data_IF_307541205751
#
_entry.id   IF_307541205751
#
_cell.length_a   1.000
_cell.length_b   1.000
_cell.length_c   1.000
_cell.angle_alpha   90.00
_cell.angle_beta   90.00
_cell.angle_gamma   90.00
#
_symmetry.space_group_name_H-M   'P 1'
#
loop_
_entity.id
_entity.type
_entity.pdbx_description
1 polymer ?
#
# COMPACT_ATOMS: atom_id res chain seq x y z
N UNK A 1 -56.96 -24.58 20.44
CA UNK A 1 -56.23 -24.85 21.59
C UNK A 1 -55.26 -25.57 21.31
N UNK A 2 -53.89 -25.42 21.34
CA UNK A 2 -52.99 -26.44 20.51
C UNK A 2 -51.87 -26.60 21.53
N UNK A 3 -51.51 -27.67 22.54
CA UNK A 3 -50.66 -27.04 23.65
C UNK A 3 -49.00 -27.25 22.91
N UNK A 4 -47.92 -26.52 23.42
CA UNK A 4 -46.52 -26.52 22.62
C UNK A 4 -46.37 -27.77 23.58
N UNK A 5 -45.41 -28.65 22.64
CA UNK A 5 -44.43 -30.04 22.94
C UNK A 5 -42.92 -29.47 23.30
N UNK A 6 -42.91 -29.68 24.85
CA UNK A 6 -41.59 -29.28 25.47
C UNK A 6 -40.51 -30.56 24.83
N UNK A 7 -39.29 -30.29 24.36
CA UNK A 7 -38.28 -30.84 24.69
C UNK A 7 -37.36 -30.94 25.45
N UNK A 8 -36.47 -32.20 25.73
CA UNK A 8 -35.59 -32.28 27.11
C UNK A 8 -34.20 -31.35 26.47
N UNK A 9 -33.64 -31.24 27.49
CA UNK A 9 -32.59 -30.75 27.04
C UNK A 9 -31.56 -32.24 27.43
N UNK A 10 -30.70 -32.39 26.10
CA UNK A 10 -29.72 -33.39 26.17
C UNK A 10 -28.01 -32.91 26.52
N UNK A 11 -28.27 -33.55 28.09
CA UNK A 11 -26.97 -33.59 28.17
C UNK A 11 -25.68 -34.66 27.46
N UNK A 12 -25.05 -33.82 26.63
CA UNK A 12 -23.91 -34.75 26.53
C UNK A 12 -22.54 -34.45 27.13
N UNK A 13 -22.18 -35.31 27.94
CA UNK A 13 -21.47 -35.69 28.32
C UNK A 13 -19.80 -35.61 27.51
N UNK A 14 -18.93 -34.46 27.17
CA UNK A 14 -17.81 -34.65 26.47
C UNK A 14 -16.47 -35.46 27.46
N UNK A 15 -15.85 -36.52 26.99
CA UNK A 15 -14.70 -37.44 27.47
C UNK A 15 -13.28 -36.04 27.25
N UNK A 16 -13.03 -35.72 28.57
CA UNK A 16 -12.01 -35.08 29.09
C UNK A 16 -10.22 -36.18 28.80
N UNK A 17 -9.76 -35.74 27.67
CA UNK A 17 -8.61 -36.19 27.90
C UNK A 17 -7.88 -36.13 26.24
N UNK A 18 -7.24 -35.09 26.30
CA UNK A 18 -5.80 -35.27 24.92
C UNK A 18 -4.90 -33.57 26.01
N UNK A 19 -4.34 -34.27 27.15
CA UNK A 19 -3.12 -33.45 27.44
C UNK A 19 -2.29 -33.08 26.14
N UNK A 20 -2.10 -31.50 25.52
CA UNK A 20 -1.08 -31.60 24.52
C UNK A 20 0.45 -31.26 25.48
N UNK A 21 1.41 -32.59 24.94
CA UNK A 21 2.59 -32.15 24.97
C UNK A 21 3.36 -31.07 24.18
N UNK A 22 4.41 -30.53 24.99
CA UNK A 22 5.01 -29.34 24.21
C UNK A 22 5.83 -29.69 23.04
N UNK A 23 5.71 -29.14 21.64
CA UNK A 23 7.12 -29.78 20.92
C UNK A 23 8.60 -29.42 21.26
N UNK A 24 9.01 -30.66 21.06
CA UNK A 24 10.57 -30.62 21.72
C UNK A 24 11.09 -29.70 20.67
N UNK A 25 11.55 -28.25 21.14
CA UNK A 25 12.56 -27.55 19.99
C UNK A 25 13.81 -28.24 19.65
N UNK A 26 13.76 -28.45 18.86
CA UNK A 26 15.08 -28.82 17.56
C UNK A 26 15.74 -27.24 18.15
N UNK A 27 16.86 -27.06 17.77
CA UNK A 27 17.58 -25.93 18.21
C UNK A 27 18.28 -26.63 16.71
N UNK A 28 18.09 -24.97 15.82
CA UNK A 28 19.01 -24.80 14.22
C UNK A 28 20.42 -24.91 14.39
N UNK A 29 20.88 -26.34 13.83
CA UNK A 29 22.78 -26.47 13.95
C UNK A 29 23.04 -25.00 12.89
N UNK A 30 23.26 -24.20 13.03
CA UNK A 30 24.41 -23.23 13.02
C UNK A 30 25.34 -23.73 12.64
N UNK A 31 25.82 -23.65 11.05
CA UNK A 31 27.47 -24.07 10.77
C UNK A 31 28.32 -22.93 10.90
N UNK A 32 29.44 -23.41 11.64
CA UNK A 32 30.32 -22.23 12.25
C UNK A 32 31.17 -22.19 11.10
N UNK A 33 31.07 -21.09 9.97
CA UNK A 33 32.05 -20.96 8.81
C UNK A 33 33.23 -20.65 9.23
N UNK A 34 34.95 -21.01 9.09
CA UNK A 34 35.92 -20.49 10.30
C UNK A 34 35.95 -19.16 9.60
N UNK A 35 36.69 -18.88 10.31
CA UNK A 35 37.16 -17.14 10.47
C UNK A 35 38.31 -16.99 9.49
N UNK A 36 38.50 -16.13 8.83
CA UNK A 36 39.34 -15.69 7.67
C UNK A 36 40.79 -15.27 8.89
N UNK A 37 41.85 -16.05 8.59
CA UNK A 37 43.06 -15.62 9.21
C UNK A 37 43.40 -14.59 8.53
N UNK A 38 43.75 -13.40 9.57
CA UNK A 38 44.44 -12.60 9.12
C UNK A 38 45.90 -12.76 9.03
N UNK A 39 46.60 -12.01 8.24
CA UNK A 39 48.05 -12.77 7.79
C UNK A 39 48.67 -11.59 9.07
N UNK A 40 49.54 -11.58 10.14
CA UNK A 40 50.24 -10.71 10.58
C UNK A 40 51.70 -10.49 9.68
N UNK A 41 51.54 -9.00 9.20
CA UNK A 41 52.80 -8.77 9.24
C UNK A 41 53.70 -8.49 9.64
N UNK A 42 55.10 -8.34 9.59
CA UNK A 42 56.25 -8.48 10.60
C UNK A 42 56.75 -7.34 10.23
N UNK A 43 57.13 -6.57 11.49
CA UNK A 43 57.63 -5.33 11.89
C UNK A 43 58.64 -4.82 11.18
N UNK A 44 58.34 -4.76 9.79
CA UNK A 44 59.38 -3.16 9.21
C UNK A 44 60.43 -2.54 9.97
N UNK A 45 61.45 -2.07 10.41
CA UNK A 45 62.32 -0.97 10.32
C UNK A 45 61.90 -0.01 9.72
N UNK A 46 61.78 1.54 10.71
CA UNK A 46 62.06 2.90 10.89
C UNK A 46 62.62 3.53 9.42
N UNK A 47 61.94 4.35 9.16
CA UNK A 47 62.77 6.05 8.97
C UNK A 47 61.72 7.20 9.76
N UNK A 48 62.44 7.15 10.41
CA UNK A 48 61.73 9.19 11.07
C UNK A 48 61.84 9.77 10.20
N UNK A 49 60.89 10.50 9.22
CA UNK A 49 60.89 11.65 8.27
C UNK A 49 60.12 12.77 9.41
N UNK A 50 60.85 13.49 9.59
CA UNK A 50 60.56 15.24 10.26
C UNK A 50 58.51 15.59 9.93
N UNK A 51 58.12 15.40 10.86
CA UNK A 51 56.65 16.48 11.04
C UNK A 51 56.51 17.68 10.86
N UNK A 52 56.51 18.42 8.95
CA UNK A 52 56.10 19.62 9.15
C UNK A 52 54.82 19.96 9.68
N UNK A 53 54.45 20.47 10.37
CA UNK A 53 53.10 21.24 11.13
C UNK A 53 53.03 21.62 9.80
N UNK A 54 51.76 21.40 9.04
CA UNK A 54 50.96 21.96 8.40
C UNK A 54 49.82 22.18 9.05
N UNK A 55 48.85 23.16 9.17
CA UNK A 55 47.29 23.20 9.55
C UNK A 55 46.72 23.17 8.22
N UNK A 56 46.63 21.38 8.47
CA UNK A 56 45.65 21.38 7.47
C UNK A 56 44.33 20.59 8.09
N UNK A 57 43.19 20.66 7.87
CA UNK A 57 42.28 19.93 8.44
C UNK A 57 42.17 18.96 7.54
N UNK A 58 42.95 18.07 7.94
CA UNK A 58 42.39 16.41 7.24
C UNK A 58 41.17 16.06 7.50
N UNK A 59 40.13 16.06 6.43
CA UNK A 59 38.95 15.54 6.55
C UNK A 59 38.87 13.93 6.46
N UNK A 60 38.24 13.42 7.16
CA UNK A 60 38.22 11.79 6.79
C UNK A 60 38.20 11.65 5.50
N UNK A 61 40.07 10.22 5.13
CA UNK A 61 39.45 10.05 4.34
C UNK A 61 38.46 9.50 3.71
N UNK A 62 37.70 9.50 2.55
CA UNK A 62 36.75 9.20 1.86
C UNK A 62 37.38 7.82 1.36
N UNK A 63 37.31 6.60 1.83
CA UNK A 63 37.42 5.15 0.99
C UNK A 63 36.59 5.27 0.36
N UNK A 64 37.36 5.27 -1.40
CA UNK A 64 36.81 5.04 -2.30
C UNK A 64 36.45 3.50 -2.48
N UNK A 65 35.53 3.09 -2.54
CA UNK A 65 35.37 1.96 -2.91
C UNK A 65 35.14 1.44 -4.48
N UNK A 66 35.85 1.21 -4.78
CA UNK A 66 35.64 1.31 -6.56
C UNK A 66 35.38 -0.31 -6.64
N UNK A 67 34.14 -0.42 -7.49
CA UNK A 67 33.62 -2.08 -7.80
C UNK A 67 34.10 -1.92 -9.43
N UNK A 68 34.30 -3.04 -9.98
CA UNK A 68 34.72 -3.61 -11.14
C UNK A 68 33.17 -3.45 -11.74
N UNK A 69 33.18 -2.84 -13.39
CA UNK A 69 31.53 -2.39 -13.89
C UNK A 69 30.97 -3.88 -14.21
N UNK A 70 31.32 -5.01 -14.33
CA UNK A 70 31.00 -6.21 -14.34
C UNK A 70 29.75 -6.63 -12.78
N UNK A 71 30.76 -6.51 -11.65
CA UNK A 71 30.28 -6.48 -10.65
C UNK A 71 28.63 -5.26 -10.26
N UNK A 72 28.77 -4.61 -10.65
CA UNK A 72 27.27 -3.77 -11.11
C UNK A 72 26.17 -4.44 -11.55
N UNK A 73 26.13 -5.17 -12.34
CA UNK A 73 25.17 -5.99 -13.33
C UNK A 73 24.83 -7.20 -12.24
N UNK A 74 25.38 -7.61 -11.35
CA UNK A 74 25.19 -8.30 -10.11
C UNK A 74 24.18 -7.72 -9.17
N UNK A 75 24.55 -5.77 -9.07
CA UNK A 75 23.94 -5.41 -8.08
C UNK A 75 22.48 -5.11 -8.71
N UNK A 76 22.60 -5.30 -9.57
CA UNK A 76 21.13 -4.39 -10.57
C UNK A 76 19.80 -4.78 -9.59
N UNK A 77 19.71 -4.76 -8.54
CA UNK A 77 17.78 -5.04 -8.16
C UNK A 77 17.19 -4.74 -9.57
N UNK A 78 16.46 -5.86 -9.83
CA UNK A 78 15.47 -5.65 -10.90
C UNK A 78 14.67 -4.11 -10.33
N UNK A 79 14.57 -3.19 -11.38
CA UNK A 79 13.86 -2.03 -11.29
C UNK A 79 12.46 -2.15 -11.39
N UNK A 80 11.40 -3.00 -10.09
CA UNK A 80 10.35 -3.25 -10.36
C UNK A 80 9.42 -1.98 -10.65
N UNK A 81 8.45 -1.41 -11.25
CA UNK A 81 7.60 -0.57 -11.01
C UNK A 81 7.66 -0.01 -9.76
N UNK A 82 7.74 1.42 -9.49
CA UNK A 82 7.88 1.52 -8.13
C UNK A 82 6.52 1.88 -7.86
N UNK A 83 5.56 1.05 -6.75
CA UNK A 83 4.54 1.35 -6.70
C UNK A 83 3.88 -0.34 -6.01
N UNK A 84 2.63 -0.51 -5.68
CA UNK A 84 1.88 -1.45 -5.28
C UNK A 84 1.07 -2.03 -6.05
N UNK A 85 0.88 -3.44 -5.74
CA UNK A 85 0.29 -4.18 -6.75
C UNK A 85 -0.58 -4.67 -6.03
N UNK A 86 -2.21 -3.72 -7.00
CA UNK A 86 -3.30 -3.57 -6.50
C UNK A 86 -4.49 -4.79 -6.49
N UNK A 87 -3.96 -5.43 -7.91
CA UNK A 87 -4.74 -6.86 -8.41
C UNK A 87 -4.25 -7.43 -9.61
N UNK A 88 -4.52 -8.13 -10.05
CA UNK A 88 -4.58 -9.10 -11.40
C UNK A 88 -5.83 -8.10 -12.82
N UNK A 89 -4.94 -8.64 -14.15
CA UNK A 89 -5.94 -7.97 -15.06
C UNK A 89 -6.64 -9.19 -15.27
N UNK A 90 -7.45 -9.20 -16.46
CA UNK A 90 -8.07 -10.81 -17.13
C UNK A 90 -6.95 -11.34 -17.58
N UNK A 91 -5.78 -11.48 -18.07
CA UNK A 91 -5.04 -11.95 -18.42
C UNK A 91 -3.81 -12.71 -17.29
N UNK A 92 -4.05 -12.79 -15.72
CA UNK A 92 -3.99 -12.66 -14.57
C UNK A 92 -2.17 -12.49 -14.42
N UNK A 93 -2.34 -11.13 -15.23
CA UNK A 93 -1.27 -10.70 -14.38
C UNK A 93 -1.42 -9.66 -13.63
N UNK A 94 -0.34 -9.28 -12.78
CA UNK A 94 -0.53 -8.42 -11.56
C UNK A 94 -0.38 -7.21 -12.27
N UNK A 95 -1.14 -6.04 -11.68
CA UNK A 95 -1.70 -4.91 -12.02
C UNK A 95 -1.16 -3.63 -11.15
N UNK A 96 0.19 -3.12 -11.62
CA UNK A 96 1.30 -2.16 -10.13
C UNK A 96 0.50 -0.64 -10.56
N UNK A 97 0.30 -0.63 -9.20
CA UNK A 97 -0.41 1.39 -8.96
C UNK A 97 1.30 2.44 -8.95
N UNK A 98 1.75 3.04 -9.97
CA UNK A 98 2.85 3.48 -9.19
C UNK A 98 2.57 4.81 -8.46
N UNK A 99 2.66 4.78 -7.05
CA UNK A 99 2.57 6.06 -6.53
C UNK A 99 3.38 6.84 -5.66
N UNK A 100 4.42 5.46 -5.86
CA UNK A 100 5.88 6.08 -4.86
C UNK A 100 6.89 7.15 -6.17
N UNK A 101 6.05 8.36 -6.54
CA UNK A 101 7.07 8.71 -7.68
C UNK A 101 7.23 10.29 -7.93
N UNK A 102 8.31 11.06 -8.16
CA UNK A 102 8.66 12.02 -8.45
C UNK A 102 8.09 13.35 -9.05
N UNK A 103 6.75 12.77 -9.70
CA UNK A 103 5.72 14.10 -9.94
C UNK A 103 4.52 13.99 -9.09
N UNK A 104 3.60 14.45 -9.05
CA UNK A 104 2.33 14.77 -8.38
C UNK A 104 1.59 13.46 -9.28
N UNK A 105 0.53 13.21 -8.39
CA UNK A 105 0.12 11.77 -8.50
C UNK A 105 -1.62 12.04 -7.94
N UNK A 106 -2.17 12.67 -8.80
CA UNK A 106 -3.88 12.53 -8.01
C UNK A 106 -4.62 11.28 -8.83
N UNK A 107 -5.18 10.78 -7.84
CA UNK A 107 -5.98 9.35 -8.18
C UNK A 107 -7.41 9.44 -7.48
N UNK A 108 -8.63 9.20 -8.39
CA UNK A 108 -9.78 9.61 -7.73
C UNK A 108 -10.22 8.21 -8.06
N UNK A 109 -11.00 7.29 -6.76
CA UNK A 109 -11.55 6.62 -6.86
C UNK A 109 -13.09 6.66 -7.10
N UNK A 110 -13.97 6.44 -7.69
CA UNK A 110 -15.52 6.00 -7.24
C UNK A 110 -15.48 4.60 -6.65
N UNK A 111 -15.67 4.18 -5.60
CA UNK A 111 -15.62 3.06 -4.80
C UNK A 111 -16.00 2.71 -3.82
N UNK A 112 -15.64 1.45 -3.29
CA UNK A 112 -16.42 1.49 -1.63
C UNK A 112 -14.72 1.58 -0.62
N UNK A 113 -15.00 1.94 0.52
CA UNK A 113 -14.47 1.88 1.27
C UNK A 113 -12.90 1.11 1.64
N UNK A 114 -13.73 -0.57 1.54
CA UNK A 114 -12.76 -1.84 0.93
C UNK A 114 -11.47 -1.40 0.23
N UNK A 115 -11.54 -1.46 -0.77
CA UNK A 115 -10.82 -0.94 -2.04
C UNK A 115 -9.80 0.08 -1.36
N UNK A 116 -10.12 1.07 -1.31
CA UNK A 116 -9.11 2.13 -0.35
C UNK A 116 -8.16 1.43 0.88
N UNK A 117 -9.03 0.59 1.65
CA UNK A 117 -8.19 1.01 2.57
C UNK A 117 -7.36 -1.11 2.57
N UNK A 118 -7.63 -1.65 1.51
CA UNK A 118 -6.66 -2.64 0.27
C UNK A 118 -5.56 -1.74 0.11
N UNK A 119 -5.58 -0.62 -0.67
CA UNK A 119 -4.76 0.19 -1.49
C UNK A 119 -4.02 0.70 -0.47
N UNK A 120 -4.38 1.59 0.89
CA UNK A 120 -3.52 2.04 2.04
C UNK A 120 -2.76 0.97 2.68
N UNK A 121 -3.20 -0.37 2.82
CA UNK A 121 -2.52 -1.50 3.66
C UNK A 121 -1.67 -2.14 2.60
N UNK A 122 -1.60 -1.92 1.73
CA UNK A 122 -0.64 -2.61 1.18
C UNK A 122 0.69 -1.78 0.29
N UNK A 123 0.08 -0.15 0.05
CA UNK A 123 1.40 0.76 0.37
C UNK A 123 1.92 0.92 1.15
N UNK A 124 1.43 0.50 2.44
CA UNK A 124 2.30 1.17 4.41
C UNK A 124 2.92 -0.16 3.89
N UNK A 125 2.46 -1.09 3.61
CA UNK A 125 3.42 -2.44 3.48
C UNK A 125 4.85 -2.48 2.25
N UNK A 126 4.97 -1.56 1.26
CA UNK A 126 6.26 -0.70 1.12
C UNK A 126 7.14 -0.02 1.48
N UNK A 127 6.33 0.41 2.40
CA UNK A 127 7.07 1.17 3.14
C UNK A 127 7.03 2.77 2.98
N UNK A 128 6.11 3.09 2.65
CA UNK A 128 5.58 4.43 2.01
C UNK A 128 4.39 5.07 3.45
N UNK A 129 4.57 6.14 3.89
CA UNK A 129 3.61 6.65 5.50
C UNK A 129 2.30 6.73 4.31
N UNK A 130 1.30 6.52 5.05
CA UNK A 130 -0.26 6.69 4.91
C UNK A 130 -0.56 7.37 5.83
N UNK A 131 -1.15 8.33 5.02
CA UNK A 131 -1.91 9.86 5.83
C UNK A 131 -3.46 9.82 5.67
N UNK A 132 -4.59 9.15 6.13
CA UNK A 132 -5.92 9.39 6.05
C UNK A 132 -7.11 9.97 6.45
N UNK A 133 -7.01 11.02 6.02
CA UNK A 133 -8.35 12.10 6.04
C UNK A 133 -9.80 11.54 6.09
N UNK A 134 -10.38 11.41 7.51
CA UNK A 134 -11.67 10.68 6.78
C UNK A 134 -12.72 11.65 7.77
N UNK A 135 -14.04 11.14 7.89
CA UNK A 135 -15.04 11.54 8.79
C UNK A 135 -15.39 10.36 9.48
N UNK A 136 -15.13 9.25 9.10
CA UNK A 136 -15.31 7.79 9.79
C UNK A 136 -14.34 7.18 10.38
N UNK A 137 -13.28 7.82 11.42
CA UNK A 137 -12.31 6.91 11.49
C UNK A 137 -12.15 5.77 12.38
N UNK A 138 -13.07 5.49 12.61
CA UNK A 138 -14.03 4.06 13.38
C UNK A 138 -13.66 2.84 12.64
N UNK A 139 -13.69 2.99 10.99
CA UNK A 139 -13.87 2.43 9.98
C UNK A 139 -12.24 2.12 9.59
N UNK A 140 -11.13 2.93 10.15
CA UNK A 140 -9.89 3.08 9.77
C UNK A 140 -9.12 2.37 11.17
N UNK A 141 -9.68 1.96 12.19
CA UNK A 141 -9.35 1.93 13.34
C UNK A 141 -8.37 0.43 13.66
N UNK A 142 -8.90 -0.35 12.57
CA UNK A 142 -8.63 -1.71 12.71
C UNK A 142 -6.91 -1.67 11.40
N UNK A 143 -7.27 -1.27 10.62
CA UNK A 143 -6.32 -0.92 10.15
C UNK A 143 -5.02 -0.31 10.05
N UNK A 144 -5.41 0.92 10.79
CA UNK A 144 -4.47 1.58 11.50
C UNK A 144 -3.58 0.58 12.40
N UNK A 145 -3.98 -0.18 13.36
CA UNK A 145 -3.28 -0.90 14.58
C UNK A 145 -2.64 -2.20 13.69
N UNK A 146 -3.12 -2.60 13.09
CA UNK A 146 -2.76 -3.64 11.42
C UNK A 146 -1.64 -3.30 10.98
N UNK A 147 -1.62 -2.51 10.63
CA UNK A 147 -0.71 -1.51 9.44
C UNK A 147 0.45 -1.66 10.12
N UNK A 148 1.07 -1.19 10.89
CA UNK A 148 2.23 -0.41 11.70
C UNK A 148 2.74 -2.06 12.60
N UNK A 149 2.48 -2.73 13.31
CA UNK A 149 3.91 -3.49 13.84
C UNK A 149 4.26 -3.05 15.19
N UNK A 150 3.67 -1.62 15.41
CA UNK A 150 3.84 -0.45 17.05
C UNK A 150 4.54 0.91 15.98
N UNK A 151 4.63 0.57 14.80
CA UNK A 151 5.31 1.59 14.49
C UNK A 151 4.35 2.33 13.36
N UNK A 152 3.75 4.01 13.47
CA UNK A 152 2.64 4.83 13.02
C UNK A 152 3.03 5.36 11.33
N UNK A 153 2.97 3.60 10.60
CA UNK A 153 2.82 4.13 9.44
C UNK A 153 1.87 4.56 8.52
N UNK A 154 0.85 4.25 9.22
CA UNK A 154 -0.95 4.86 8.68
C UNK A 154 -1.27 5.82 10.01
N UNK A 155 -1.53 7.21 10.00
CA UNK A 155 -1.91 7.96 10.79
C UNK A 155 -3.47 8.58 10.06
N UNK A 156 -4.22 8.68 10.98
CA UNK A 156 -5.84 9.39 10.66
C UNK A 156 -5.53 10.99 11.39
N UNK A 157 -6.41 11.91 10.27
CA UNK A 157 -6.52 12.76 10.23
C UNK A 157 -8.00 13.26 10.03
N UNK A 158 -8.29 14.56 10.70
CA UNK A 158 -10.02 14.95 10.46
C UNK A 158 -9.73 15.52 9.20
N UNK A 159 -11.23 15.38 9.10
CA UNK A 159 -11.90 16.67 7.16
C UNK A 159 -10.94 17.51 7.21
N UNK A 160 -10.58 18.02 6.63
CA UNK A 160 -9.52 19.22 6.23
C UNK A 160 -8.31 19.98 7.20
N UNK A 161 -7.87 18.58 8.10
CA UNK A 161 -6.80 18.74 9.43
C UNK A 161 -5.28 17.68 9.01
N UNK A 162 -5.00 17.39 7.53
CA UNK A 162 -3.91 16.84 7.43
C UNK A 162 -3.08 17.99 7.00
N UNK A 163 -2.07 17.47 8.42
CA UNK A 163 -0.56 18.46 7.90
C UNK A 163 0.10 17.98 6.58
N UNK A 164 1.17 19.45 6.71
CA UNK A 164 1.86 19.09 5.56
C UNK A 164 2.82 18.00 5.96
N UNK A 165 3.27 16.58 5.40
CA UNK A 165 3.63 15.49 5.30
C UNK A 165 4.61 15.21 4.93
N UNK A 166 5.54 16.44 4.58
CA UNK A 166 7.33 16.18 4.01
C UNK A 166 7.78 15.19 3.38
N UNK A 167 6.88 14.86 2.16
CA UNK A 167 7.12 13.56 1.33
C UNK A 167 8.76 14.04 0.88
N UNK A 168 9.61 13.03 0.46
CA UNK A 168 10.85 12.62 0.00
C UNK A 168 11.03 11.46 -0.47
N UNK A 169 11.87 10.99 -1.33
CA UNK A 169 12.22 9.65 -2.01
C UNK A 169 12.51 9.16 -1.49
N UNK A 170 12.91 9.29 0.23
CA UNK A 170 13.02 7.80 1.30
C UNK A 170 12.28 8.14 2.32
N UNK A 171 11.18 8.88 1.85
CA UNK A 171 10.17 8.56 3.05
C UNK A 171 8.82 9.16 1.97
N UNK A 172 8.48 8.15 1.00
CA UNK A 172 7.37 8.72 0.36
C UNK A 172 6.06 9.05 1.40
N UNK A 173 4.83 9.72 0.57
CA UNK A 173 3.48 9.41 1.52
C UNK A 173 2.24 9.05 0.38
N UNK A 174 1.77 8.36 0.67
CA UNK A 174 0.15 8.39 0.12
C UNK A 174 -0.65 9.07 1.17
N UNK A 175 -1.72 10.14 0.41
CA UNK A 175 -2.38 10.77 1.63
C UNK A 175 -4.34 9.89 1.17
N UNK A 176 -4.91 9.09 1.68
CA UNK A 176 -5.76 9.02 1.28
C UNK A 176 -7.19 9.91 1.71
N UNK A 177 -7.84 10.16 0.93
CA UNK A 177 -9.03 11.11 1.53
C UNK A 177 -10.18 10.46 0.99
N UNK A 178 -10.77 10.14 2.21
CA UNK A 178 -12.23 9.32 3.17
C UNK A 178 -13.50 10.57 3.29
N UNK A 179 -13.55 11.22 2.40
CA UNK A 179 -14.16 12.46 3.04
C UNK A 179 -15.95 12.69 2.56
N UNK A 180 -15.99 11.38 2.47
CA UNK A 180 -17.42 10.91 1.97
C UNK A 180 -17.81 12.10 0.74
N UNK A 181 -19.22 12.20 0.07
CA UNK A 181 -20.01 12.61 -1.06
C UNK A 181 -19.21 14.00 -1.33
N UNK A 182 -18.52 14.70 -0.28
CA UNK A 182 -18.00 16.13 -0.49
C UNK A 182 -16.74 16.19 0.44
N UNK A 183 -15.79 15.90 -0.54
CA UNK A 183 -14.18 16.25 -0.40
C UNK A 183 -13.86 17.97 -0.04
N UNK A 184 -13.49 17.88 1.06
CA UNK A 184 -13.33 19.35 1.70
C UNK A 184 -12.65 20.68 0.68
N UNK A 185 -13.10 21.80 1.28
CA UNK A 185 -12.52 23.01 0.17
C UNK A 185 -10.97 22.73 0.45
N UNK A 186 -10.46 22.37 1.59
CA UNK A 186 -8.98 22.51 2.04
C UNK A 186 -8.51 21.73 1.02
N UNK A 187 -7.12 22.20 0.77
CA UNK A 187 -6.10 21.32 -0.80
C UNK A 187 -5.33 20.67 0.45
N UNK A 188 -5.35 19.26 0.44
CA UNK A 188 -4.22 18.57 0.01
C UNK A 188 -3.93 18.05 -1.10
N UNK A 189 -2.80 18.52 -1.39
CA UNK A 189 -2.13 18.60 -2.95
C UNK A 189 -1.59 17.43 -3.20
N UNK A 190 -1.32 16.99 -4.15
CA UNK A 190 -0.13 15.88 -4.43
C UNK A 190 1.10 16.79 -5.00
N UNK A 191 2.22 16.58 -4.78
CA UNK A 191 3.69 16.82 -4.77
C UNK A 191 4.43 15.73 -4.85
N UNK A 192 5.98 16.27 -5.17
CA UNK A 192 6.93 14.98 -5.57
C UNK A 192 6.68 14.07 -4.62
N UNK A 193 7.11 12.32 -4.81
CA UNK A 193 6.78 11.76 -3.77
C UNK A 193 5.26 12.02 -2.60
N UNK A 194 4.42 12.43 -2.86
CA UNK A 194 2.88 12.78 -1.89
C UNK A 194 2.07 12.53 -3.36
N UNK A 195 1.59 11.10 -3.43
CA UNK A 195 0.38 10.99 -3.86
C UNK A 195 -0.81 11.04 -3.45
N UNK A 196 -1.79 11.32 -4.24
CA UNK A 196 -3.47 11.69 -3.74
C UNK A 196 -4.27 10.82 -3.84
N UNK A 197 -4.91 9.82 -2.85
CA UNK A 197 -6.48 9.13 -3.41
C UNK A 197 -7.47 9.84 -2.89
N UNK A 198 -8.17 10.28 -3.53
CA UNK A 198 -9.91 10.64 -3.38
C UNK A 198 -10.72 9.70 -3.34
N UNK A 199 -11.14 8.84 -2.35
CA UNK A 199 -12.43 7.95 -1.93
C UNK A 199 -13.74 9.04 -2.67
N UNK A 200 -14.44 8.26 -3.64
CA UNK A 200 -16.02 8.88 -3.51
C UNK A 200 -17.33 7.79 -3.99
N UNK A 201 -17.74 7.58 -2.37
CA UNK A 201 -18.91 6.33 -2.57
C UNK A 201 -19.44 6.56 -3.94
N UNK A 202 -19.79 7.87 -4.80
CA UNK A 202 -20.96 7.61 -6.26
C UNK A 202 -19.98 8.74 -6.84
N UNK A 203 -20.42 8.82 -8.19
CA UNK A 203 -20.81 9.93 -8.92
C UNK A 203 -21.30 11.28 -8.32
N UNK A 204 -20.05 11.82 -7.14
CA UNK A 204 -21.28 13.07 -6.58
C UNK A 204 -20.85 14.38 -7.27
N UNK A 205 -21.56 15.39 -7.17
CA UNK A 205 -21.77 16.33 -8.10
C UNK A 205 -20.06 17.46 -8.27
N UNK A 206 -19.32 16.85 -7.35
CA UNK A 206 -17.75 17.22 -7.39
C UNK A 206 -17.00 16.22 -8.75
N UNK A 207 -17.42 15.02 -8.72
CA UNK A 207 -16.35 14.29 -9.32
C UNK A 207 -16.38 14.24 -10.74
N UNK A 208 -17.16 15.18 -11.79
CA UNK A 208 -16.42 15.45 -12.91
C UNK A 208 -15.12 16.05 -12.64
N UNK A 209 -15.35 17.48 -11.96
CA UNK A 209 -13.85 18.08 -12.13
C UNK A 209 -12.90 17.48 -10.86
N UNK A 210 -12.71 16.60 -10.24
CA UNK A 210 -11.98 15.89 -9.52
C UNK A 210 -11.34 14.71 -10.64
N UNK A 211 -12.41 14.23 -11.20
CA UNK A 211 -11.72 12.94 -12.98
C UNK A 211 -11.04 13.68 -13.65
N UNK A 212 -11.70 15.04 -14.16
CA UNK A 212 -10.71 15.46 -15.14
C UNK A 212 -9.35 16.11 -14.90
N UNK A 213 -8.98 15.99 -13.02
CA UNK A 213 -7.81 16.70 -12.67
C UNK A 213 -7.08 15.26 -11.70
N UNK A 214 -7.25 13.86 -12.09
CA UNK A 214 -6.96 13.28 -11.90
C UNK A 214 -5.80 12.45 -13.39
N UNK A 215 -4.62 11.71 -12.53
CA UNK A 215 -3.43 11.56 -13.31
C UNK A 215 -4.02 10.12 -13.59
N UNK A 216 -5.07 9.23 -12.53
CA UNK A 216 -5.64 8.09 -12.89
C UNK A 216 -7.05 7.85 -12.15
N UNK A 217 -7.70 7.24 -12.73
CA UNK A 217 -9.41 7.17 -12.10
C UNK A 217 -10.55 5.80 -11.74
N UNK A 218 -10.28 5.69 -10.78
CA UNK A 218 -10.66 4.39 -10.70
C UNK A 218 -12.41 4.38 -10.87
N UNK A 219 -13.12 2.88 -11.44
CA UNK A 219 -14.72 3.05 -10.89
C UNK A 219 -14.15 1.71 -10.83
N UNK A 220 -15.25 1.40 -9.64
CA UNK A 220 -15.93 0.33 -9.41
C UNK A 220 -17.35 0.12 -9.61
N UNK A 221 -18.20 -0.78 -9.47
CA UNK A 221 -19.94 -1.08 -9.95
C UNK A 221 -20.67 0.56 -9.51
N UNK A 222 -21.31 0.57 -10.73
CA UNK A 222 -21.81 1.89 -9.96
C UNK A 222 -23.23 1.71 -10.61
N UNK A 223 -24.51 2.45 -10.69
CA UNK A 223 -25.74 2.57 -11.20
C UNK A 223 -25.74 2.71 -12.50
N UNK A 224 -26.43 2.39 -13.33
CA UNK A 224 -26.68 2.68 -14.78
C UNK A 224 -26.48 4.22 -15.24
N UNK A 225 -27.44 4.83 -14.86
CA UNK A 225 -27.21 6.04 -14.91
C UNK A 225 -25.72 7.10 -14.92
N UNK A 226 -25.01 6.14 -13.45
CA UNK A 226 -23.59 6.81 -13.27
C UNK A 226 -22.80 6.65 -14.47
N UNK A 227 -23.01 4.79 -14.97
CA UNK A 227 -21.94 4.26 -15.47
C UNK A 227 -22.27 4.99 -17.20
N UNK A 228 -23.28 5.53 -17.71
CA UNK A 228 -23.46 6.27 -18.62
C UNK A 228 -22.88 7.53 -18.67
N UNK A 229 -22.73 8.24 -17.58
CA UNK A 229 -22.33 9.53 -16.89
C UNK A 229 -20.63 9.15 -16.97
N UNK A 230 -20.27 8.56 -16.42
CA UNK A 230 -18.44 8.44 -16.43
C UNK A 230 -18.36 8.08 -18.20
N UNK A 231 -18.95 6.88 -18.63
CA UNK A 231 -18.55 6.42 -19.90
C UNK A 231 -18.72 7.93 -20.80
N UNK A 232 -19.00 9.01 -20.59
CA UNK A 232 -19.69 10.25 -21.17
C UNK A 232 -18.11 10.93 -20.69
N UNK A 233 -17.92 11.31 -19.77
CA UNK A 233 -16.74 12.12 -19.01
C UNK A 233 -15.37 11.16 -19.61
N UNK A 234 -15.29 10.02 -19.29
CA UNK A 234 -14.12 9.12 -19.93
C UNK A 234 -14.13 8.87 -20.84
N UNK A 235 -14.80 9.30 -21.86
CA UNK A 235 -15.07 8.82 -23.45
C UNK A 235 -14.51 7.24 -23.28
N UNK A 236 -15.29 6.21 -22.25
CA UNK A 236 -15.49 5.16 -22.88
C UNK A 236 -16.29 4.60 -24.11
N UNK A 237 -15.98 3.06 -24.83
CA UNK A 237 -17.02 2.59 -25.78
C UNK A 237 -18.19 2.34 -25.07
N UNK A 238 -19.44 2.18 -25.56
CA UNK A 238 -20.39 2.02 -25.04
C UNK A 238 -20.52 0.38 -24.21
N UNK A 239 -19.42 -0.38 -24.91
CA UNK A 239 -20.13 -1.87 -23.93
C UNK A 239 -19.08 -1.54 -22.70
N UNK A 240 -18.09 -0.94 -22.51
CA UNK A 240 -17.58 -1.17 -21.21
C UNK A 240 -18.16 0.06 -20.16
N UNK A 241 -18.95 1.19 -20.90
CA UNK A 241 -19.73 1.69 -20.10
C UNK A 241 -20.65 1.17 -19.21
N UNK A 242 -21.90 0.31 -20.05
CA UNK A 242 -22.60 -0.47 -19.81
C UNK A 242 -21.66 -1.65 -18.73
N UNK A 243 -20.81 -2.20 -19.13
CA UNK A 243 -20.05 -3.49 -18.16
C UNK A 243 -19.97 -2.61 -16.59
N UNK A 244 -19.79 -1.43 -16.66
CA UNK A 244 -19.94 -0.38 -15.03
C UNK A 244 -20.92 -0.98 -14.33
N UNK A 245 -22.29 -1.18 -14.80
CA UNK A 245 -23.14 -1.51 -13.65
C UNK A 245 -23.35 -2.85 -13.11
N UNK A 246 -22.41 -3.96 -13.65
CA UNK A 246 -22.05 -5.39 -13.60
C UNK A 246 -21.27 -5.87 -13.34
N UNK A 247 -20.03 -5.17 -12.46
CA UNK A 247 -18.94 -5.20 -12.47
C UNK A 247 -19.15 -5.90 -10.89
N UNK A 248 -18.48 -6.73 -10.75
CA UNK A 248 -18.17 -7.93 -9.43
C UNK A 248 -17.62 -6.96 -8.64
N UNK A 249 -17.39 -7.57 -7.25
CA UNK A 249 -17.11 -6.67 -6.30
C UNK A 249 -15.46 -7.18 -6.37
N UNK A 250 -14.86 -6.22 -5.88
CA UNK A 250 -13.29 -5.94 -5.82
C UNK A 250 -13.01 -5.78 -7.88
N UNK A 251 -13.51 -5.69 -8.34
CA UNK A 251 -13.10 -4.80 -9.89
C UNK A 251 -13.42 -3.77 -9.63
N UNK A 252 -12.61 -3.30 -10.41
CA UNK A 252 -12.16 -1.71 -10.62
C UNK A 252 -11.62 -1.77 -12.21
N UNK A 253 -12.31 -0.69 -13.33
CA UNK A 253 -12.08 -0.25 -14.15
C UNK A 253 -11.07 1.10 -14.05
N UNK A 254 -9.90 0.92 -14.29
CA UNK A 254 -8.65 1.95 -13.81
C UNK A 254 -8.45 2.69 -15.48
N UNK A 255 -8.46 3.97 -15.68
CA UNK A 255 -8.34 4.79 -16.93
C UNK A 255 -7.27 5.92 -16.55
N UNK A 256 -6.15 5.22 -17.31
CA UNK A 256 -5.12 6.84 -17.44
C UNK A 256 -4.74 7.34 -19.28
N UNK A 257 -5.31 8.38 -19.11
CA UNK A 257 -5.15 9.11 -20.29
C UNK A 257 -5.46 8.89 -21.70
N UNK A 258 -6.12 7.42 -21.73
CA UNK A 258 -6.51 6.71 -22.66
C UNK A 258 -6.14 5.33 -22.85
N UNK A 259 -5.46 4.86 -21.99
CA UNK A 259 -5.29 3.57 -21.64
C UNK A 259 -6.56 2.83 -20.31
N UNK A 260 -6.93 2.04 -20.79
CA UNK A 260 -8.15 1.52 -19.61
C UNK A 260 -8.04 0.14 -19.53
N UNK A 261 -7.96 -0.43 -18.22
CA UNK A 261 -7.49 -1.82 -17.35
C UNK A 261 -9.00 -2.02 -16.31
N UNK A 262 -9.02 -2.77 -16.55
CA UNK A 262 -9.51 -3.88 -15.84
C UNK A 262 -9.11 -4.46 -14.71
N UNK A 263 -8.93 -4.51 -13.45
CA UNK A 263 -8.48 -5.31 -12.61
C UNK A 263 -9.25 -5.91 -11.26
N UNK A 264 -8.93 -7.15 -10.80
CA UNK A 264 -9.26 -7.19 -9.80
C UNK A 264 -8.49 -7.40 -8.86
N UNK A 265 -9.19 -6.86 -7.89
CA UNK A 265 -8.52 -7.21 -6.49
C UNK A 265 -8.83 -8.36 -5.83
N UNK A 266 -7.87 -9.41 -5.68
CA UNK A 266 -7.84 -10.53 -4.98
C UNK A 266 -7.23 -10.04 -3.62
N UNK A 267 -7.89 -10.17 -2.13
CA UNK A 267 -7.19 -9.79 -0.78
C UNK A 267 -6.50 -11.59 -0.72
N UNK A 268 -5.19 -10.54 -0.02
CA UNK A 268 -4.44 -12.27 0.96
C UNK A 268 -5.23 -12.50 2.36
N UNK A 269 -5.34 -13.63 2.62
CA UNK A 269 -5.98 -14.49 3.81
C UNK A 269 -5.89 -13.21 5.21
N UNK A 270 -4.78 -12.37 4.85
CA UNK A 270 -4.14 -11.54 6.38
C UNK A 270 -5.24 -10.62 5.86
N UNK A 271 -5.42 -9.97 4.56
CA UNK A 271 -6.16 -8.38 4.06
C UNK A 271 -7.63 -9.33 4.26
N UNK A 272 -8.04 -10.39 3.76
CA UNK A 272 -9.83 -10.75 4.09
C UNK A 272 -9.94 -10.80 5.93
N UNK A 273 -8.93 -11.53 6.25
CA UNK A 273 -9.26 -11.78 7.89
C UNK A 273 -9.11 -9.91 8.65
N UNK A 274 -8.83 -9.18 8.20
CA UNK A 274 -8.74 -7.79 8.62
C UNK A 274 -9.82 -6.95 8.34
N UNK A 275 -10.05 -7.28 6.95
CA UNK A 275 -11.34 -6.12 6.50
C UNK A 275 -12.26 -6.56 5.53
N UNK A 276 -12.14 -8.01 6.02
CA UNK A 276 -13.62 -9.21 5.20
C UNK A 276 -13.64 -8.99 3.63
N UNK A 277 -14.60 -9.41 2.93
CA UNK A 277 -14.77 -10.22 1.84
C UNK A 277 -14.67 -8.75 1.16
N UNK A 278 -14.09 -8.82 0.19
CA UNK A 278 -14.65 -7.63 -1.16
C UNK A 278 -16.18 -7.12 -1.23
N UNK A 279 -16.17 -5.85 -1.11
CA UNK A 279 -17.59 -5.19 -1.15
C UNK A 279 -17.55 -4.39 -1.88
N UNK A 280 -18.57 -3.62 -2.36
CA UNK A 280 -18.83 -2.12 -3.14
C UNK A 280 -19.03 -1.46 -2.42
N UNK A 281 -20.51 -2.07 -1.45
CA UNK A 281 -20.89 -0.71 -0.81
C UNK A 281 -20.39 -1.13 0.75
N UNK A 282 -20.42 -0.15 1.52
CA UNK A 282 -20.22 -0.23 2.94
C UNK A 282 -21.02 0.50 3.72
#
# INVERSE_FOLDING_TARGET
MSTPQQFPPSTGQFPEQFSPHPPRQVAPHVPRHPSPQVPQEAPGAGQRGRARFGFGLVGPRRRRHAFPVESLDSLGLPVGDDGVVIGVDPENRPSVLGINRSEPYDVTLIGGLWTAQVLALRTAATGTRVAVETGRAAAWTALVQAAGGGLPCVTLHDVGRVPPQGASAGSPVLVVRDCGMRPPRGRVVSAPWQSVVTLLPYLSPAAPRLMEKSSLVGVQRVSPDEAARIGWLLKLPRSESQTLSTLADGVTLWVSGGDRRFVMTQPTDAEAGLLGAARRMD
#
